data_IF_156541072878
#
_entry.id   IF_156541072878
#
_cell.length_a   1.000
_cell.length_b   1.000
_cell.length_c   1.000
_cell.angle_alpha   90.00
_cell.angle_beta   90.00
_cell.angle_gamma   90.00
#
_symmetry.space_group_name_H-M   'P 1'
#
loop_
_entity.id
_entity.type
_entity.pdbx_description
1 polymer ?
#
# COMPACT_ATOMS: atom_id res chain seq x y z
N UNK A 1 18.13 -61.72 14.78
CA UNK A 1 17.52 -61.50 13.40
C UNK A 1 16.90 -62.42 12.84
N UNK A 2 15.58 -62.09 12.45
CA UNK A 2 14.83 -63.68 12.06
C UNK A 2 14.76 -63.42 10.77
N UNK A 3 15.61 -64.62 9.75
CA UNK A 3 15.77 -64.80 8.64
C UNK A 3 14.49 -64.45 7.39
N UNK A 4 14.49 -62.71 7.23
CA UNK A 4 13.37 -62.71 6.50
C UNK A 4 13.86 -63.02 4.94
N UNK A 5 13.11 -63.30 4.16
CA UNK A 5 13.22 -63.70 2.84
C UNK A 5 13.81 -62.47 1.87
N UNK A 6 14.49 -62.59 1.10
CA UNK A 6 14.94 -62.09 -0.47
C UNK A 6 13.84 -60.90 -0.67
N UNK A 7 12.63 -61.45 -1.05
CA UNK A 7 11.92 -60.70 -1.54
C UNK A 7 11.03 -59.60 -0.35
N UNK A 8 11.55 -60.11 0.70
CA UNK A 8 10.49 -59.37 2.15
C UNK A 8 11.65 -58.08 2.45
N UNK A 9 12.67 -58.08 2.02
CA UNK A 9 13.86 -57.09 2.52
C UNK A 9 13.54 -56.03 1.53
N UNK A 10 13.48 -56.59 0.39
CA UNK A 10 12.86 -55.84 -0.83
C UNK A 10 12.34 -55.28 -1.19
N UNK A 11 11.11 -55.74 -0.78
CA UNK A 11 9.52 -55.26 -0.25
C UNK A 11 9.45 -54.45 0.74
N UNK A 12 10.39 -54.28 1.60
CA UNK A 12 10.36 -52.77 2.91
C UNK A 12 11.40 -51.98 2.32
N UNK A 13 12.15 -52.29 1.94
CA UNK A 13 13.27 -50.92 1.21
C UNK A 13 12.68 -50.28 0.10
N UNK A 14 11.95 -50.70 -0.81
CA UNK A 14 11.31 -50.21 -1.99
C UNK A 14 9.96 -49.40 -1.01
N UNK A 15 9.01 -49.98 -0.50
CA UNK A 15 8.13 -48.89 0.84
C UNK A 15 8.76 -48.14 1.41
N UNK A 16 9.91 -48.16 2.16
CA UNK A 16 10.24 -46.98 2.82
C UNK A 16 10.71 -46.21 1.35
N UNK A 17 11.13 -46.07 0.61
CA UNK A 17 11.59 -45.14 -0.31
C UNK A 17 10.47 -44.94 -1.47
N UNK A 18 9.44 -45.25 -1.33
CA UNK A 18 8.07 -44.55 -1.53
C UNK A 18 7.77 -43.63 -0.64
N UNK A 19 7.29 -43.98 0.73
CA UNK A 19 7.00 -43.51 1.58
C UNK A 19 7.97 -42.17 1.80
N UNK A 20 9.17 -42.16 1.67
CA UNK A 20 9.97 -41.21 1.91
C UNK A 20 9.85 -40.17 0.57
N UNK A 21 9.25 -40.76 -0.59
CA UNK A 21 9.29 -39.77 -1.49
C UNK A 21 7.78 -38.97 -1.29
N UNK A 22 6.89 -39.72 -1.01
CA UNK A 22 5.36 -38.88 -0.82
C UNK A 22 5.57 -37.84 0.48
N UNK A 23 6.24 -38.45 1.50
CA UNK A 23 6.71 -37.45 2.50
C UNK A 23 7.51 -35.94 1.48
N UNK A 24 8.37 -36.24 1.19
CA UNK A 24 9.24 -35.22 0.68
C UNK A 24 8.83 -34.17 -0.58
N UNK A 25 7.53 -34.93 -1.46
CA UNK A 25 6.62 -34.38 -2.16
C UNK A 25 5.68 -33.49 -1.50
N UNK A 26 5.27 -33.69 -0.45
CA UNK A 26 3.99 -33.51 0.75
C UNK A 26 4.59 -32.07 1.29
N UNK A 27 5.98 -32.35 1.52
CA UNK A 27 6.63 -31.00 2.28
C UNK A 27 6.90 -30.39 1.20
N UNK A 28 6.95 -29.87 -0.29
CA UNK A 28 7.02 -29.43 -0.89
C UNK A 28 5.84 -28.40 -1.26
N UNK A 29 4.83 -28.93 -1.63
CA UNK A 29 3.72 -29.10 -1.74
C UNK A 29 3.16 -27.96 -0.98
N UNK A 30 3.32 -27.94 0.31
CA UNK A 30 2.80 -27.29 1.10
C UNK A 30 3.79 -25.93 1.55
N UNK A 31 5.48 -26.05 1.30
CA UNK A 31 6.25 -24.82 1.11
C UNK A 31 5.22 -24.25 -0.03
N UNK A 32 5.54 -24.47 -1.16
CA UNK A 32 4.84 -23.96 -2.52
C UNK A 32 3.63 -23.07 -2.24
N UNK A 33 2.41 -23.70 -1.11
CA UNK A 33 1.32 -23.23 -1.21
C UNK A 33 1.36 -21.43 -0.45
N UNK A 34 2.35 -21.97 0.78
CA UNK A 34 2.33 -21.02 1.42
C UNK A 34 3.32 -19.74 0.93
N UNK A 35 4.58 -20.22 -0.07
CA UNK A 35 5.31 -19.11 -0.40
C UNK A 35 4.41 -18.61 -1.61
N UNK A 36 3.35 -18.85 -2.15
CA UNK A 36 2.39 -18.77 -3.12
C UNK A 36 1.37 -17.46 -2.43
N UNK A 37 0.72 -17.60 -1.33
CA UNK A 37 0.04 -17.12 -0.59
C UNK A 37 0.53 -16.02 0.23
N UNK A 38 1.66 -15.77 1.11
CA UNK A 38 2.74 -14.92 1.21
C UNK A 38 3.09 -13.87 0.25
N UNK A 39 3.20 -14.32 -1.12
CA UNK A 39 3.69 -13.57 -2.40
C UNK A 39 3.06 -12.79 -2.77
N UNK A 40 1.41 -12.99 -3.11
CA UNK A 40 0.10 -12.65 -3.45
C UNK A 40 -0.51 -11.80 -2.29
N UNK A 41 -0.51 -11.84 -1.25
CA UNK A 41 -0.49 -10.95 0.49
C UNK A 41 0.31 -9.69 0.15
N UNK A 42 2.03 -10.14 0.00
CA UNK A 42 2.49 -9.04 -0.45
C UNK A 42 2.66 -7.97 -1.43
N UNK A 43 2.24 -8.76 -2.74
CA UNK A 43 2.36 -8.61 -3.80
C UNK A 43 0.74 -6.98 -3.80
N UNK A 44 -0.42 -7.71 -3.35
CA UNK A 44 -1.64 -6.83 -2.92
C UNK A 44 -1.29 -6.22 -2.01
N UNK A 45 -0.89 -6.50 -0.99
CA UNK A 45 -0.82 -5.05 -0.50
C UNK A 45 0.21 -3.68 -0.53
N UNK A 46 1.52 -3.94 -1.13
CA UNK A 46 2.39 -3.18 -1.71
C UNK A 46 1.55 -2.26 -3.00
N UNK A 47 1.10 -3.19 -3.74
CA UNK A 47 0.77 -2.26 -4.71
C UNK A 47 -0.43 -1.22 -4.70
N UNK A 48 -2.20 -1.86 -3.99
CA UNK A 48 -2.21 -1.14 -3.06
C UNK A 48 -1.80 0.02 -2.58
N UNK A 49 -0.65 0.13 -1.86
CA UNK A 49 0.00 1.09 -1.42
C UNK A 49 0.41 2.14 -2.13
N UNK A 50 0.50 1.56 -3.25
CA UNK A 50 1.50 2.57 -4.58
C UNK A 50 0.49 3.58 -5.14
N UNK A 51 -0.76 2.81 -5.30
CA UNK A 51 -2.06 3.27 -5.60
C UNK A 51 -2.33 4.25 -4.55
N UNK A 52 -2.51 4.34 -3.34
CA UNK A 52 -3.03 5.44 -2.43
C UNK A 52 -1.60 6.47 -2.45
N UNK A 53 -0.24 6.22 -2.59
CA UNK A 53 0.58 6.90 -2.47
C UNK A 53 0.58 8.13 -4.09
N UNK A 54 0.32 7.21 -4.85
CA UNK A 54 -0.07 8.16 -6.16
C UNK A 54 -0.95 9.16 -6.24
N UNK A 55 -2.46 8.67 -5.64
CA UNK A 55 -3.80 8.83 -5.25
C UNK A 55 -2.79 10.74 -4.74
N UNK A 56 -2.43 10.37 -3.55
CA UNK A 56 -1.90 12.08 -2.82
C UNK A 56 -1.43 12.56 -3.44
N UNK A 57 0.04 12.40 -4.60
CA UNK A 57 0.58 12.58 -5.05
C UNK A 57 -0.14 13.50 -6.21
N UNK A 58 -1.02 12.90 -6.66
CA UNK A 58 -2.13 13.59 -7.68
C UNK A 58 -3.34 14.87 -7.63
N UNK A 59 -3.48 14.24 -5.77
CA UNK A 59 -4.09 15.40 -5.43
C UNK A 59 -3.21 16.57 -4.82
N UNK A 60 -2.12 16.40 -4.37
CA UNK A 60 -1.44 17.52 -3.84
C UNK A 60 -1.03 18.33 -4.86
N UNK A 61 -0.97 17.84 -6.34
CA UNK A 61 -0.83 18.65 -7.20
C UNK A 61 -2.11 19.32 -7.58
N UNK A 62 -3.15 18.77 -7.34
CA UNK A 62 -4.41 19.24 -7.99
C UNK A 62 -4.51 20.43 -7.01
N UNK A 63 -4.04 20.49 -5.88
CA UNK A 63 -4.49 21.60 -4.38
C UNK A 63 -3.84 22.27 -4.87
N UNK A 64 -2.28 22.07 -5.13
CA UNK A 64 -1.14 23.30 -5.67
C UNK A 64 -2.03 24.37 -6.45
N UNK A 65 -2.27 23.42 -7.89
CA UNK A 65 -2.76 24.17 -9.33
C UNK A 65 -3.81 24.74 -8.63
N UNK A 66 -5.59 24.33 -8.39
CA UNK A 66 -5.97 24.97 -8.27
C UNK A 66 -5.36 26.46 -7.10
N UNK A 67 -4.78 26.21 -5.81
CA UNK A 67 -4.83 27.30 -5.57
C UNK A 67 -3.59 28.34 -5.97
N UNK A 68 -2.59 28.05 -6.82
CA UNK A 68 -2.44 29.11 -7.34
C UNK A 68 -3.04 29.45 -8.61
N UNK A 69 -4.04 29.28 -9.55
CA UNK A 69 -4.97 29.67 -9.88
C UNK A 69 -5.94 30.18 -9.22
N UNK A 70 -6.38 30.50 -8.16
CA UNK A 70 -7.18 31.10 -7.24
C UNK A 70 -6.36 32.31 -6.71
N UNK A 71 -5.13 32.38 -6.25
CA UNK A 71 -4.04 33.25 -6.45
C UNK A 71 -4.03 34.58 -8.18
N UNK A 72 -4.28 33.94 -8.65
CA UNK A 72 -3.53 34.77 -9.85
C UNK A 72 -5.20 35.64 -10.94
N UNK A 73 -6.00 34.71 -10.23
CA UNK A 73 -7.44 35.21 -10.69
C UNK A 73 -8.30 36.22 -10.09
N UNK A 74 -8.45 37.33 -10.64
CA UNK A 74 -8.69 38.45 -10.51
C UNK A 74 -10.46 38.35 -10.07
N UNK A 75 -11.46 37.43 -10.74
CA UNK A 75 -12.61 37.16 -10.85
C UNK A 75 -12.89 36.97 -9.33
N UNK A 76 -13.69 37.05 -8.25
CA UNK A 76 -14.35 36.32 -6.82
C UNK A 76 -15.18 35.09 -7.21
N UNK A 77 -15.65 35.05 -8.22
CA UNK A 77 -16.05 33.90 -8.33
C UNK A 77 -15.56 32.12 -8.88
N UNK A 78 -14.66 32.97 -9.98
CA UNK A 78 -13.39 31.62 -10.04
C UNK A 78 -12.78 31.31 -9.18
N UNK A 79 -12.17 32.35 -7.95
CA UNK A 79 -11.62 32.19 -7.08
C UNK A 79 -12.64 31.30 -6.20
N UNK A 80 -13.58 31.64 -5.88
CA UNK A 80 -14.61 30.58 -5.25
C UNK A 80 -14.48 29.30 -5.70
N UNK A 81 -14.53 29.16 -6.80
CA UNK A 81 -14.67 27.46 -7.32
C UNK A 81 -13.62 26.82 -7.25
N UNK A 82 -12.28 27.49 -7.26
CA UNK A 82 -10.68 27.27 -7.33
C UNK A 82 -10.74 26.72 -5.76
N UNK A 83 -11.28 27.48 -4.66
CA UNK A 83 -11.05 27.22 -3.15
C UNK A 83 -11.92 26.08 -3.24
N UNK A 84 -12.97 25.71 -3.23
CA UNK A 84 -14.12 24.91 -3.56
C UNK A 84 -13.32 23.39 -4.01
N UNK A 85 -12.96 23.63 -4.94
CA UNK A 85 -11.69 22.26 -5.54
C UNK A 85 -10.26 22.16 -4.73
N UNK A 86 -10.01 23.03 -4.07
CA UNK A 86 -9.09 22.90 -3.17
C UNK A 86 -9.71 21.87 -1.83
N UNK A 87 -10.53 22.04 -1.57
CA UNK A 87 -11.29 21.43 -0.64
C UNK A 87 -11.55 19.94 -0.63
N UNK A 88 -11.95 20.03 -2.20
CA UNK A 88 -12.47 18.41 -2.41
C UNK A 88 -11.12 17.46 -2.69
N UNK A 89 -10.35 18.10 -3.57
CA UNK A 89 -8.72 17.54 -3.29
C UNK A 89 -8.04 17.25 -2.07
N UNK A 90 -8.29 17.78 -0.89
CA UNK A 90 -7.76 17.82 0.16
C UNK A 90 -8.74 16.82 0.94
N UNK A 91 -9.25 16.26 0.58
CA UNK A 91 -10.66 15.56 1.42
C UNK A 91 -10.17 13.53 0.51
N UNK A 92 -9.73 14.35 -0.45
CA UNK A 92 -9.27 12.77 -1.05
C UNK A 92 -8.21 12.55 -0.88
N UNK A 93 -7.32 13.70 -0.76
CA UNK A 93 -5.54 13.58 -0.35
C UNK A 93 -6.11 12.41 1.10
N UNK A 94 -6.53 13.52 2.04
CA UNK A 94 -6.43 13.14 3.46
C UNK A 94 -6.88 11.49 3.55
N UNK A 95 -8.20 10.62 2.78
CA UNK A 95 -8.65 9.77 2.67
C UNK A 95 -7.72 8.56 2.04
N UNK A 96 -6.49 9.09 1.32
CA UNK A 96 -5.79 8.33 0.62
C UNK A 96 -4.61 7.72 1.47
N UNK A 97 -4.23 8.96 1.97
CA UNK A 97 -3.18 9.25 3.26
C UNK A 97 -2.83 8.77 4.73
N UNK A 98 -4.46 8.63 4.97
CA UNK A 98 -5.16 7.40 6.03
C UNK A 98 -4.94 6.32 5.51
N UNK A 99 -5.82 5.86 4.71
CA UNK A 99 -5.41 4.61 4.37
C UNK A 99 -4.21 3.66 4.05
N UNK A 100 -2.83 4.27 3.78
CA UNK A 100 -1.69 4.49 3.62
C UNK A 100 -0.75 4.11 4.73
N UNK A 101 -1.17 5.10 5.73
CA UNK A 101 -1.12 4.81 6.60
C UNK A 101 -1.05 3.90 8.04
N UNK A 102 -2.64 3.22 7.31
CA UNK A 102 -3.22 2.48 8.17
C UNK A 102 -2.99 1.33 7.72
N UNK A 103 -2.36 0.84 6.29
CA UNK A 103 -2.38 -0.18 6.09
C UNK A 103 -0.87 -0.60 5.53
N UNK A 104 -0.18 0.47 5.18
CA UNK A 104 1.39 0.12 5.05
C UNK A 104 2.31 -0.47 6.23
N UNK A 105 2.51 -1.73 5.79
CA UNK A 105 3.13 -3.07 6.56
C UNK A 105 4.97 -3.03 6.61
N UNK A 106 5.13 -1.66 5.85
CA UNK A 106 6.52 -1.43 5.45
C UNK A 106 7.02 -0.79 6.93
N UNK A 107 8.56 -0.20 6.36
CA UNK A 107 9.23 0.96 7.42
C UNK A 107 8.19 1.82 7.77
N UNK A 108 8.31 1.27 9.29
CA UNK A 108 7.63 2.69 10.08
C UNK A 108 8.31 4.09 10.36
N UNK A 109 9.57 4.36 9.76
CA UNK A 109 9.91 5.51 9.72
C UNK A 109 9.47 6.05 8.63
N UNK A 110 9.50 5.46 7.36
CA UNK A 110 8.48 5.91 6.20
C UNK A 110 7.56 6.57 6.22
N UNK A 111 6.81 6.08 7.21
CA UNK A 111 5.12 6.50 7.91
C UNK A 111 4.99 7.23 8.49
N UNK A 112 6.25 7.65 9.60
CA UNK A 112 6.05 8.41 10.36
C UNK A 112 6.83 9.71 9.68
N UNK A 113 7.64 9.94 8.67
CA UNK A 113 8.36 10.98 7.92
C UNK A 113 7.09 11.34 6.71
N UNK A 114 6.33 10.26 6.72
CA UNK A 114 4.86 10.84 5.26
C UNK A 114 4.09 11.79 6.19
N UNK A 115 3.69 11.33 7.26
CA UNK A 115 2.71 11.78 8.13
C UNK A 115 3.33 13.40 8.85
N UNK A 116 4.32 13.62 9.04
CA UNK A 116 4.93 14.81 9.26
C UNK A 116 5.33 16.00 8.20
N UNK A 117 5.77 15.16 6.95
CA UNK A 117 5.41 16.12 5.90
C UNK A 117 3.90 16.35 5.23
N UNK A 118 3.47 15.45 5.45
CA UNK A 118 1.62 16.00 5.44
C UNK A 118 1.19 16.55 6.27
N UNK A 119 1.08 16.99 7.94
CA UNK A 119 1.11 17.97 8.23
C UNK A 119 1.59 19.36 8.06
N UNK A 120 3.08 19.47 7.63
CA UNK A 120 3.72 20.52 7.72
C UNK A 120 3.33 21.31 6.33
N UNK A 121 2.49 20.39 5.10
CA UNK A 121 1.90 21.04 3.71
C UNK A 121 0.22 21.32 4.09
N UNK A 122 -0.45 20.38 5.31
CA UNK A 122 -1.44 20.71 5.99
C UNK A 122 -1.40 22.81 6.02
N UNK A 123 -0.70 23.00 7.22
CA UNK A 123 -0.28 24.47 8.07
C UNK A 123 -0.26 24.89 7.04
N UNK A 124 0.49 25.23 5.66
CA UNK A 124 1.01 25.91 4.50
C UNK A 124 -0.15 26.44 4.40
N UNK A 125 -0.86 25.34 3.88
CA UNK A 125 -2.14 25.29 2.81
C UNK A 125 -3.57 25.95 3.22
N UNK A 126 -3.65 25.69 4.89
CA UNK A 126 -4.37 26.52 5.76
C UNK A 126 -4.28 28.17 5.36
N UNK A 127 -2.99 28.36 5.75
CA UNK A 127 -2.69 29.69 6.28
C UNK A 127 -2.95 30.27 4.60
N UNK A 128 -2.84 29.76 3.56
CA UNK A 128 -2.80 30.49 2.61
C UNK A 128 -4.29 30.22 1.57
N UNK A 129 -5.26 29.42 2.18
CA UNK A 129 -6.67 29.39 1.57
C UNK A 129 -7.63 30.65 3.03
N UNK A 130 -6.97 30.81 4.02
CA UNK A 130 -7.21 31.73 5.08
C UNK A 130 -7.15 33.35 4.43
N UNK A 131 -5.79 33.46 3.61
CA UNK A 131 -5.40 34.39 3.44
C UNK A 131 -6.52 34.81 2.18
N UNK A 132 -6.18 33.82 1.09
CA UNK A 132 -7.68 33.99 -0.35
C UNK A 132 -8.70 34.04 0.22
N UNK A 133 -9.48 33.74 1.28
CA UNK A 133 -11.04 34.26 1.43
C UNK A 133 -10.98 35.35 2.27
N UNK A 134 -10.19 36.14 2.86
CA UNK A 134 -10.15 37.00 3.37
C UNK A 134 -10.07 38.41 2.13
N UNK A 135 -9.65 38.13 1.15
CA UNK A 135 -9.53 39.01 0.10
C UNK A 135 -10.88 38.82 -0.59
N UNK A 136 -12.16 37.85 -0.78
CA UNK A 136 -12.75 37.82 -0.99
C UNK A 136 -14.18 38.51 -0.57
#
# INVERSE_FOLDING_TARGET
MKNRNMKQKITIAFGAVVICFFVTVGVLFYGMVNISTRYTQFYKNNHEAIVHVDKVKIYTLATIQNMVEAMINDDPTATKTYLSNVDSYRTGLAENADWFMEHYNGDMTVVNQFHTQLQATSEVTNKVIEYLSLSL
#
